data_IF_606865519283
#
_entry.id   IF_606865519283
#
_cell.length_a   1.000
_cell.length_b   1.000
_cell.length_c   1.000
_cell.angle_alpha   90.00
_cell.angle_beta   90.00
_cell.angle_gamma   90.00
#
_symmetry.space_group_name_H-M   'P 1'
#
loop_
_entity.id
_entity.type
_entity.pdbx_description
1 polymer ?
#
# COMPACT_ATOMS: atom_id res chain seq x y z
N UNK A 1 4.59 -30.17 -8.93
CA UNK A 1 4.10 -29.06 -9.91
C UNK A 1 3.51 -28.21 -8.58
N UNK A 2 3.56 -26.75 -9.55
CA UNK A 2 3.90 -25.68 -8.39
C UNK A 2 2.73 -25.55 -6.69
N UNK A 3 3.22 -25.39 -5.73
CA UNK A 3 1.89 -24.58 -4.85
C UNK A 3 1.32 -23.25 -5.45
N UNK A 4 2.13 -22.41 -6.15
CA UNK A 4 2.00 -21.09 -7.39
C UNK A 4 0.55 -21.69 -8.10
N UNK A 5 0.86 -22.49 -8.91
CA UNK A 5 0.00 -23.10 -9.60
C UNK A 5 -1.26 -23.30 -9.30
N UNK A 6 -1.48 -24.34 -8.09
CA UNK A 6 -2.25 -24.68 -7.19
C UNK A 6 -3.41 -23.29 -6.88
N UNK A 7 -2.66 -22.40 -6.05
CA UNK A 7 -2.83 -21.40 -5.35
C UNK A 7 -4.04 -20.44 -6.56
N UNK A 8 -3.18 -20.14 -8.01
CA UNK A 8 -3.22 -19.38 -8.92
C UNK A 8 -4.60 -19.55 -9.96
N UNK A 9 -4.93 -21.29 -9.73
CA UNK A 9 -6.69 -22.13 -10.02
C UNK A 9 -7.41 -21.84 -9.31
N UNK A 10 -7.45 -22.01 -8.05
CA UNK A 10 -7.88 -21.69 -6.69
C UNK A 10 -9.01 -20.64 -6.75
N UNK A 11 -7.79 -19.43 -6.95
CA UNK A 11 -8.33 -17.67 -7.06
C UNK A 11 -8.99 -17.44 -8.29
N UNK A 12 -8.33 -18.39 -9.21
CA UNK A 12 -9.10 -17.86 -10.82
C UNK A 12 -10.66 -18.97 -10.53
N UNK A 13 -10.76 -20.13 -10.16
CA UNK A 13 -12.31 -20.84 -9.92
C UNK A 13 -13.00 -20.24 -8.82
N UNK A 14 -12.97 -19.24 -8.33
CA UNK A 14 -12.65 -18.10 -6.99
C UNK A 14 -13.84 -17.45 -7.55
N UNK A 15 -13.08 -16.75 -8.77
CA UNK A 15 -13.48 -15.37 -9.32
C UNK A 15 -14.66 -15.51 -10.17
N UNK A 16 -14.40 -16.72 -11.28
CA UNK A 16 -14.98 -17.31 -12.05
C UNK A 16 -16.65 -17.78 -11.43
N UNK A 17 -16.69 -17.86 -10.01
CA UNK A 17 -17.79 -18.25 -9.34
C UNK A 17 -18.18 -17.39 -8.72
N UNK A 18 -17.75 -15.76 -9.08
CA UNK A 18 -18.20 -14.68 -8.36
C UNK A 18 -18.16 -14.29 -7.25
N UNK A 19 -16.96 -14.49 -6.74
CA UNK A 19 -16.32 -14.51 -5.49
C UNK A 19 -16.23 -12.69 -5.51
N UNK A 20 -16.37 -11.97 -4.72
CA UNK A 20 -16.27 -10.91 -3.99
C UNK A 20 -14.67 -10.77 -3.86
N UNK A 21 -14.00 -10.01 -4.82
CA UNK A 21 -12.36 -9.79 -4.10
C UNK A 21 -11.76 -8.48 -2.77
N UNK A 22 -12.98 -7.68 -2.95
CA UNK A 22 -13.00 -6.78 -1.43
C UNK A 22 -13.45 -7.39 -0.91
N UNK A 23 -14.27 -8.92 -0.82
CA UNK A 23 -14.93 -9.12 0.69
C UNK A 23 -13.91 -9.87 1.74
N UNK A 24 -13.65 -9.01 2.83
CA UNK A 24 -13.43 -9.92 4.08
C UNK A 24 -13.81 -10.84 4.37
N UNK A 25 -12.69 -12.23 3.98
CA UNK A 25 -12.87 -13.24 4.64
C UNK A 25 -13.15 -13.70 5.91
N UNK A 26 -14.04 -15.12 6.46
CA UNK A 26 -14.10 -15.08 7.84
C UNK A 26 -12.85 -15.56 8.70
N UNK A 27 -11.57 -15.49 7.93
CA UNK A 27 -10.22 -15.61 8.87
C UNK A 27 -9.85 -14.10 8.57
N UNK A 28 -10.49 -12.68 8.51
CA UNK A 28 -10.08 -11.50 8.58
C UNK A 28 -9.22 -11.14 7.50
N UNK A 29 -9.28 -11.43 6.52
CA UNK A 29 -8.44 -10.97 5.25
C UNK A 29 -9.11 -10.76 3.81
N UNK A 30 -8.40 -10.09 3.15
CA UNK A 30 -9.15 -10.25 1.82
C UNK A 30 -8.16 -10.81 0.68
N UNK A 31 -8.89 -11.42 -0.12
CA UNK A 31 -7.61 -12.33 -1.12
C UNK A 31 -6.19 -11.70 -1.23
N UNK A 32 -6.21 -10.58 -1.54
CA UNK A 32 -5.37 -9.47 -1.65
C UNK A 32 -4.52 -9.46 -0.25
N UNK A 33 -4.80 -9.08 0.19
CA UNK A 33 -3.45 -8.82 2.00
C UNK A 33 -3.55 -10.15 2.64
N UNK A 34 -4.34 -11.47 2.07
CA UNK A 34 -3.53 -12.95 2.14
C UNK A 34 -2.49 -13.25 1.27
N UNK A 35 -2.64 -12.92 0.23
CA UNK A 35 -1.80 -12.73 -0.89
C UNK A 35 -0.10 -12.19 -0.30
N UNK A 36 -0.42 -10.86 0.08
CA UNK A 36 0.81 -10.27 0.84
C UNK A 36 1.43 -10.91 1.69
N UNK A 37 0.65 -11.12 2.52
CA UNK A 37 1.06 -11.85 4.08
C UNK A 37 1.92 -13.14 3.61
N UNK A 38 1.25 -13.98 2.60
CA UNK A 38 2.22 -14.87 2.00
C UNK A 38 3.46 -14.53 0.88
N UNK A 39 3.92 -13.55 1.15
CA UNK A 39 4.56 -12.49 0.13
C UNK A 39 4.77 -13.48 -1.38
N UNK A 40 3.51 -13.84 -2.10
CA UNK A 40 3.38 -14.33 -3.08
C UNK A 40 3.05 -13.54 -3.80
N UNK A 41 4.03 -12.61 -4.72
CA UNK A 41 4.11 -11.55 -5.47
C UNK A 41 3.55 -11.62 -6.78
N UNK A 42 3.71 -13.29 -7.46
CA UNK A 42 2.54 -13.36 -8.75
C UNK A 42 0.78 -13.91 -8.18
N UNK A 43 0.90 -14.26 -7.39
CA UNK A 43 -0.47 -13.74 -6.31
C UNK A 43 -1.30 -12.52 -6.45
N UNK A 44 -0.63 -11.91 -6.34
CA UNK A 44 -0.48 -10.43 -5.85
C UNK A 44 -1.08 -9.36 -7.48
N UNK A 45 0.04 -10.06 -7.95
CA UNK A 45 -0.02 -9.77 -9.47
C UNK A 45 -1.67 -9.96 -9.93
N UNK A 46 -1.57 -11.50 -10.06
CA UNK A 46 -2.72 -12.25 -10.57
C UNK A 46 -4.02 -11.53 -10.35
N UNK A 47 -4.61 -10.78 -8.81
CA UNK A 47 -5.72 -10.45 -7.56
C UNK A 47 -6.02 -9.25 -8.07
N UNK A 48 -4.92 -8.18 -8.49
CA UNK A 48 -4.51 -6.94 -8.86
C UNK A 48 -5.38 -7.04 -10.55
N UNK A 49 -4.72 -7.76 -11.03
CA UNK A 49 -5.46 -8.03 -12.57
C UNK A 49 -6.69 -8.16 -12.63
N UNK A 50 -6.99 -8.82 -11.89
CA UNK A 50 -9.03 -9.03 -11.68
C UNK A 50 -9.33 -8.02 -11.36
N UNK A 51 -8.97 -6.68 -10.68
CA UNK A 51 -9.57 -5.37 -10.23
C UNK A 51 -10.02 -5.56 -9.13
N UNK A 52 -9.17 -6.07 -8.14
CA UNK A 52 -9.59 -6.12 -6.85
C UNK A 52 -8.67 -4.39 -6.52
N UNK A 53 -9.79 -4.17 -5.29
CA UNK A 53 -8.97 -2.42 -4.49
C UNK A 53 -7.66 -3.06 -3.83
N UNK A 54 -6.57 -2.03 -4.50
CA UNK A 54 -5.53 -2.09 -3.96
C UNK A 54 -5.73 -1.70 -2.73
N UNK A 55 -6.52 -0.74 -2.53
CA UNK A 55 -6.91 0.43 -1.17
C UNK A 55 -7.73 -0.38 0.24
N UNK A 56 -8.38 -1.75 -0.18
CA UNK A 56 -9.00 -2.41 0.25
C UNK A 56 -8.33 -2.74 1.69
N UNK A 57 -8.78 -2.93 2.72
CA UNK A 57 -8.21 -3.54 4.12
C UNK A 57 -8.49 -4.86 4.78
N UNK A 58 -7.86 -5.37 5.30
CA UNK A 58 -8.57 -6.75 6.22
C UNK A 58 -8.88 -6.29 7.36
N UNK A 59 -9.46 -7.11 8.16
CA UNK A 59 -10.42 -7.14 8.99
C UNK A 59 -9.11 -6.55 10.55
N UNK A 60 -8.20 -6.58 10.52
CA UNK A 60 -7.00 -6.03 11.13
C UNK A 60 -6.91 -4.32 10.75
N UNK A 61 -7.39 -3.68 9.91
CA UNK A 61 -7.52 -2.68 9.02
C UNK A 61 -6.38 -2.06 7.93
N UNK A 62 -5.36 -3.49 8.45
CA UNK A 62 -4.24 -3.07 7.13
C UNK A 62 -4.19 -3.39 5.56
N UNK A 63 -3.86 -2.55 4.80
CA UNK A 63 -3.62 -2.89 3.57
C UNK A 63 -2.84 -3.75 2.72
N UNK A 64 -2.99 -3.87 1.96
CA UNK A 64 -1.97 -4.52 1.32
C UNK A 64 -0.58 -4.25 1.31
N UNK A 65 -0.42 -2.64 1.35
CA UNK A 65 0.42 -1.78 0.90
C UNK A 65 1.06 -2.17 2.25
N UNK A 66 0.32 -1.38 3.46
CA UNK A 66 1.01 -1.91 4.84
C UNK A 66 1.44 -2.96 5.34
N UNK A 67 0.79 -3.92 4.51
CA UNK A 67 1.27 -5.40 5.16
C UNK A 67 2.89 -5.87 4.13
N UNK A 68 3.01 -5.41 2.80
CA UNK A 68 4.03 -5.25 1.81
C UNK A 68 5.38 -4.87 2.95
N UNK A 69 5.46 -3.50 3.25
CA UNK A 69 6.15 -2.30 4.16
C UNK A 69 6.42 -2.58 5.33
N UNK A 70 5.72 -4.35 5.86
CA UNK A 70 5.93 -4.40 7.60
C UNK A 70 6.61 -5.71 7.09
N UNK A 71 6.49 -6.16 6.43
CA UNK A 71 7.41 -7.68 5.86
C UNK A 71 8.79 -7.25 5.08
N UNK A 72 8.92 -5.90 4.56
CA UNK A 72 10.21 -5.81 4.22
C UNK A 72 9.94 -6.17 2.49
N UNK A 73 8.69 -6.28 1.97
CA UNK A 73 8.70 -6.68 0.63
C UNK A 73 9.05 -5.42 -0.18
N UNK A 74 9.82 -5.56 -1.11
CA UNK A 74 10.29 -4.85 -1.72
C UNK A 74 9.18 -4.62 -3.05
N UNK A 75 9.45 -5.82 -3.64
CA UNK A 75 8.59 -6.59 -5.37
C UNK A 75 7.19 -5.91 -4.88
N UNK A 76 6.54 -6.19 -3.74
CA UNK A 76 5.20 -6.09 -3.85
C UNK A 76 4.94 -4.15 -3.78
N UNK A 77 5.45 -4.00 -2.54
CA UNK A 77 5.24 -2.53 -2.40
C UNK A 77 5.41 -1.27 -3.36
N UNK A 78 6.54 -1.48 -4.19
CA UNK A 78 6.71 -1.17 -5.54
C UNK A 78 5.98 -1.78 -6.50
N UNK A 79 5.13 -2.88 -6.71
CA UNK A 79 4.12 -3.04 -7.75
C UNK A 79 2.57 -2.55 -7.74
N UNK A 80 2.37 -2.35 -5.87
CA UNK A 80 0.94 -1.77 -4.92
C UNK A 80 1.02 -0.45 -5.13
N UNK A 81 2.12 0.35 -5.01
CA UNK A 81 2.09 2.03 -5.64
C UNK A 81 1.66 2.10 -6.83
N UNK A 82 2.51 1.42 -7.92
CA UNK A 82 2.57 1.40 -9.40
C UNK A 82 0.96 1.07 -9.57
N UNK A 83 0.35 0.13 -9.01
CA UNK A 83 -1.12 0.08 -8.94
C UNK A 83 -2.15 1.35 -8.85
N UNK A 84 -1.44 1.77 -7.89
CA UNK A 84 -2.46 3.40 -7.61
C UNK A 84 -2.73 3.13 -5.77
N UNK A 85 -2.27 2.53 -4.86
CA UNK A 85 -2.33 2.09 -3.66
C UNK A 85 -2.17 3.36 -2.96
N UNK A 86 -3.02 4.04 -1.88
CA UNK A 86 -3.00 5.09 -1.23
C UNK A 86 -1.88 5.15 -0.31
N UNK A 87 -0.96 5.47 -0.54
CA UNK A 87 1.08 5.66 0.41
C UNK A 87 -0.07 5.83 1.88
N UNK A 88 -1.10 6.70 2.34
CA UNK A 88 -1.90 7.56 3.12
C UNK A 88 -1.96 6.26 4.07
N UNK A 89 -2.91 5.36 3.86
CA UNK A 89 -3.20 4.33 4.41
C UNK A 89 -2.08 3.15 4.78
N UNK A 90 -0.86 3.56 4.41
CA UNK A 90 0.21 2.37 4.73
C UNK A 90 1.28 3.30 5.56
N UNK A 91 1.22 4.49 6.03
CA UNK A 91 1.89 5.85 5.79
C UNK A 91 3.36 5.43 7.43
N UNK A 92 2.43 4.99 8.40
CA UNK A 92 3.10 4.38 9.71
C UNK A 92 4.49 3.61 8.95
N UNK A 93 3.82 2.53 8.29
CA UNK A 93 4.78 1.32 7.81
C UNK A 93 5.59 1.68 6.71
N UNK A 94 5.50 2.65 5.76
CA UNK A 94 6.39 2.98 4.90
C UNK A 94 7.16 3.89 5.34
N UNK A 95 6.98 4.99 6.78
CA UNK A 95 7.87 6.02 7.22
C UNK A 95 9.00 4.72 7.66
N UNK A 96 8.61 3.75 8.42
CA UNK A 96 9.82 2.85 9.02
C UNK A 96 10.56 2.39 8.40
N UNK A 97 9.59 1.77 6.90
CA UNK A 97 10.49 0.90 6.01
C UNK A 97 11.42 1.83 5.25
N UNK A 98 10.76 3.06 4.94
CA UNK A 98 11.90 3.97 3.85
C UNK A 98 13.45 4.49 4.69
N UNK A 99 13.30 4.88 5.78
CA UNK A 99 14.23 4.74 6.99
C UNK A 99 15.09 3.53 7.04
N UNK A 100 14.48 2.63 6.99
CA UNK A 100 15.76 0.97 7.49
C UNK A 100 16.09 0.84 5.73
N UNK A 101 15.69 0.68 4.78
CA UNK A 101 16.37 0.42 3.65
C UNK A 101 16.81 1.68 2.22
N UNK A 102 16.89 2.80 2.75
CA UNK A 102 17.40 3.79 2.43
C UNK A 102 16.73 4.57 1.10
N UNK A 103 15.19 3.98 0.48
CA UNK A 103 14.59 3.99 -0.70
C UNK A 103 14.20 5.09 -0.71
N UNK A 104 14.65 5.92 -1.51
CA UNK A 104 14.84 7.47 -1.16
C UNK A 104 13.48 7.93 -2.37
N UNK A 105 13.08 6.51 -3.10
CA UNK A 105 11.88 7.16 -4.47
C UNK A 105 10.80 7.18 -3.20
N UNK A 106 10.81 5.71 -2.24
CA UNK A 106 9.96 5.17 -1.32
C UNK A 106 9.00 6.94 -0.57
N UNK A 107 10.50 6.91 0.36
CA UNK A 107 10.84 8.86 0.93
C UNK A 107 10.03 9.49 0.30
N UNK A 108 10.59 9.92 -1.15
CA UNK A 108 10.31 11.14 -2.04
C UNK A 108 8.43 11.22 -1.84
N UNK A 109 8.22 9.60 -2.18
CA UNK A 109 6.66 10.05 -2.76
C UNK A 109 5.89 10.07 -1.23
N UNK A 110 6.16 9.79 -0.09
CA UNK A 110 5.88 10.14 1.08
C UNK A 110 5.61 11.42 1.55
N UNK A 111 6.71 12.42 0.88
CA UNK A 111 7.18 13.56 1.68
C UNK A 111 6.16 14.74 1.11
N UNK A 112 6.14 14.03 -0.25
CA UNK A 112 5.52 15.00 -1.41
C UNK A 112 3.93 15.25 -1.09
N UNK A 113 3.43 14.00 -0.67
CA UNK A 113 2.51 13.66 0.08
C UNK A 113 2.35 14.99 1.28
N UNK A 114 3.24 15.85 1.70
CA UNK A 114 3.34 16.33 2.21
C UNK A 114 3.38 17.74 2.23
N UNK A 115 4.68 17.86 0.80
CA UNK A 115 4.73 19.12 0.45
C UNK A 115 3.42 19.65 -0.13
N UNK A 116 2.28 19.18 -0.68
CA UNK A 116 1.33 19.65 -1.03
C UNK A 116 0.65 20.93 -0.04
N UNK A 117 0.71 20.13 1.70
CA UNK A 117 -0.43 20.59 2.66
C UNK A 117 0.88 22.03 3.50
N UNK A 118 2.06 21.60 2.87
CA UNK A 118 2.83 23.30 3.25
C UNK A 118 2.81 24.21 2.45
N UNK A 119 2.20 24.70 1.73
CA UNK A 119 2.10 25.84 0.61
C UNK A 119 1.00 27.09 1.21
N UNK A 120 1.47 28.38 1.52
CA UNK A 120 0.82 29.32 2.10
C UNK A 120 -0.28 29.19 3.44
N UNK A 121 1.29 29.47 4.43
CA UNK A 121 1.46 30.05 5.69
C UNK A 121 2.07 31.32 5.03
N UNK A 122 2.12 32.65 4.68
CA UNK A 122 2.26 33.90 4.24
C UNK A 122 3.40 33.81 5.36
N UNK A 123 4.73 33.50 4.48
CA UNK A 123 5.18 34.51 5.79
C UNK A 123 4.82 36.74 5.88
N UNK A 124 4.45 37.26 6.61
CA UNK A 124 5.29 38.10 7.48
C UNK A 124 6.09 38.16 8.75
N UNK A 125 7.19 37.68 8.37
CA UNK A 125 8.51 38.04 8.97
C UNK A 125 8.66 39.70 9.22
N UNK A 126 8.68 40.04 10.33
CA UNK A 126 9.04 41.36 10.70
C UNK A 126 8.93 42.78 9.69
N UNK A 127 8.22 43.46 10.37
CA UNK A 127 8.74 45.45 10.78
C UNK A 127 8.62 45.88 11.47
N UNK A 128 9.82 45.44 12.32
CA UNK A 128 10.03 46.70 13.47
C UNK A 128 10.71 47.78 12.16
N UNK A 129 9.94 49.27 12.06
CA UNK A 129 11.33 50.24 12.72
C UNK A 129 10.55 51.49 13.29
N UNK A 130 11.51 51.90 14.57
CA UNK A 130 11.23 52.63 15.41
C UNK A 130 10.80 53.93 15.24
N UNK A 131 10.08 54.57 16.30
CA UNK A 131 10.19 56.15 16.25
C UNK A 131 8.45 57.16 15.88
N UNK A 132 7.96 57.19 16.57
CA UNK A 132 7.72 58.86 17.22
C UNK A 132 7.80 58.77 18.62
#
# INVERSE_FOLDING_TARGET
KNVAEKNLKFIKSCVDSGADLDKIAPCGCTPLTKATTLEDFEMVKYIVGLGADVNCCGGDGKTALAIAASKNCLQIVKFLMESGADVSLAKTELDVYAEWNEDFDIFLKLYENKLSLEEFGSGDEEAQPEMN
#
